data_IF_451280639967
#
_entry.id   IF_451280639967
#
_cell.length_a   1.000
_cell.length_b   1.000
_cell.length_c   1.000
_cell.angle_alpha   90.00
_cell.angle_beta   90.00
_cell.angle_gamma   90.00
#
_symmetry.space_group_name_H-M   'P 1'
#
loop_
_entity.id
_entity.type
_entity.pdbx_description
1 polymer ?
#
# COMPACT_ATOMS: atom_id res chain seq x y z
N UNK A 1 -20.12 -14.39 6.31
CA UNK A 1 -18.85 -13.43 6.81
C UNK A 1 -19.73 -12.06 7.71
N UNK A 2 -18.78 -11.66 8.45
CA UNK A 2 -19.31 -10.77 9.30
C UNK A 2 -18.07 -10.25 9.46
N UNK A 3 -18.21 -8.75 9.04
CA UNK A 3 -17.08 -7.80 9.04
C UNK A 3 -16.42 -7.61 10.71
N UNK A 4 -17.39 -7.70 11.34
CA UNK A 4 -16.98 -7.71 12.64
C UNK A 4 -16.30 -8.85 13.21
N UNK A 5 -16.72 -9.59 13.16
CA UNK A 5 -15.60 -10.64 13.01
C UNK A 5 -14.41 -10.93 12.47
N UNK A 6 -13.81 -10.85 11.42
CA UNK A 6 -12.48 -10.16 10.57
C UNK A 6 -11.92 -9.35 10.81
N UNK A 7 -12.84 -8.37 11.65
CA UNK A 7 -12.21 -6.95 12.19
C UNK A 7 -11.83 -7.24 13.80
N UNK A 8 -12.36 -8.46 14.42
CA UNK A 8 -12.17 -8.66 16.06
C UNK A 8 -10.66 -8.55 16.25
N UNK A 9 -10.14 -9.21 15.08
CA UNK A 9 -8.21 -9.19 15.62
C UNK A 9 -7.70 -7.71 15.29
N UNK A 10 -8.16 -6.94 15.37
CA UNK A 10 -7.70 -5.20 14.91
C UNK A 10 -6.33 -4.66 15.65
N UNK A 11 -6.72 -5.17 17.38
CA UNK A 11 -6.05 -4.46 18.10
C UNK A 11 -4.73 -5.15 17.83
N UNK A 12 -4.00 -6.56 17.63
CA UNK A 12 -3.46 -7.16 17.11
C UNK A 12 -2.39 -6.53 15.88
N UNK A 13 -3.66 -6.19 15.04
CA UNK A 13 -2.70 -5.35 13.96
C UNK A 13 -2.15 -4.14 13.90
N UNK A 14 -3.28 -3.23 15.00
CA UNK A 14 -3.04 -1.67 15.53
C UNK A 14 -1.52 -1.54 15.51
N UNK A 15 -1.00 -2.55 16.69
CA UNK A 15 0.45 -2.67 17.71
C UNK A 15 1.56 -2.18 16.80
N UNK A 16 1.26 -3.27 15.28
CA UNK A 16 2.46 -3.04 14.26
C UNK A 16 2.12 -2.23 13.42
N UNK A 17 0.93 -2.00 12.73
CA UNK A 17 0.50 -0.88 11.98
C UNK A 17 0.78 0.92 11.79
N UNK A 18 0.84 0.75 13.28
CA UNK A 18 0.70 2.78 13.51
C UNK A 18 2.08 2.95 13.85
N UNK A 19 3.34 2.11 13.92
CA UNK A 19 4.73 2.14 14.17
C UNK A 19 4.95 2.03 12.33
N UNK A 20 4.63 1.18 11.51
CA UNK A 20 4.62 1.25 10.32
C UNK A 20 4.24 2.40 9.71
N UNK A 21 2.86 2.92 9.79
CA UNK A 21 2.90 4.27 9.43
C UNK A 21 3.62 5.22 9.31
N UNK A 22 4.39 5.70 10.85
CA UNK A 22 5.35 6.81 11.10
C UNK A 22 6.38 6.10 10.37
N UNK A 23 6.70 4.90 10.56
CA UNK A 23 8.25 4.83 9.74
C UNK A 23 8.06 4.81 8.07
N UNK A 24 7.11 4.78 7.77
CA UNK A 24 7.15 4.97 6.22
C UNK A 24 6.62 6.70 5.90
N UNK A 25 6.01 7.00 6.66
CA UNK A 25 6.16 8.72 7.03
C UNK A 25 7.19 9.64 6.74
N UNK A 26 8.15 8.98 7.86
CA UNK A 26 9.71 9.85 7.96
C UNK A 26 10.53 9.33 7.06
N UNK A 27 10.21 8.45 6.25
CA UNK A 27 11.32 7.91 5.04
C UNK A 27 10.32 7.68 3.74
N UNK A 28 10.01 8.69 3.25
CA UNK A 28 9.17 8.61 1.86
C UNK A 28 10.52 8.57 0.99
N UNK A 29 10.30 7.98 -0.63
CA UNK A 29 10.68 7.60 -1.46
C UNK A 29 10.11 8.53 -2.88
N UNK A 30 10.79 9.21 -3.68
CA UNK A 30 10.31 9.83 -5.39
C UNK A 30 9.30 8.64 -5.71
N UNK A 31 8.44 8.83 -6.47
CA UNK A 31 8.12 8.02 -7.90
C UNK A 31 9.01 7.55 -8.91
N UNK A 32 8.85 6.15 -8.75
CA UNK A 32 9.93 5.08 -9.69
C UNK A 32 10.92 5.12 -8.55
N UNK A 33 11.47 5.32 -7.43
CA UNK A 33 12.41 5.00 -6.53
C UNK A 33 12.63 5.16 -5.67
N UNK A 34 11.36 4.10 -5.01
CA UNK A 34 10.71 3.26 -3.94
C UNK A 34 11.27 2.01 -3.45
N UNK A 35 12.43 2.18 -3.43
CA UNK A 35 13.22 0.46 -3.32
C UNK A 35 13.09 0.17 -1.73
N UNK A 36 13.35 0.67 -0.58
CA UNK A 36 12.98 0.72 0.81
C UNK A 36 11.70 0.31 1.16
N UNK A 37 10.37 0.96 0.60
CA UNK A 37 9.18 1.24 1.24
C UNK A 37 9.06 -0.14 0.02
N UNK A 38 9.07 -0.53 -0.75
CA UNK A 38 9.16 -1.90 -1.63
C UNK A 38 9.43 -3.12 -0.61
N UNK A 39 10.40 -3.00 -0.41
CA UNK A 39 11.23 -4.04 0.49
C UNK A 39 10.53 -4.55 2.29
N UNK A 40 9.82 -3.66 2.29
CA UNK A 40 9.44 -3.27 3.65
C UNK A 40 7.80 -3.43 3.69
N UNK A 41 7.29 -3.18 2.14
CA UNK A 41 5.80 -4.33 2.29
C UNK A 41 6.14 -5.70 1.68
N UNK A 42 7.03 -5.91 0.88
CA UNK A 42 7.80 -7.19 0.58
C UNK A 42 7.92 -8.46 2.06
N UNK A 43 8.46 -7.59 2.47
CA UNK A 43 8.84 -8.32 3.73
C UNK A 43 7.68 -8.46 4.65
N UNK A 44 6.74 -7.66 4.94
CA UNK A 44 5.29 -7.64 5.63
C UNK A 44 4.14 -8.47 4.70
N UNK A 45 4.55 -8.24 3.65
CA UNK A 45 3.78 -9.30 2.56
C UNK A 45 4.22 -11.27 2.93
N UNK A 46 5.47 -11.35 2.78
CA UNK A 46 5.70 -12.99 3.81
C UNK A 46 5.70 -13.16 4.90
N UNK A 47 5.86 -12.30 5.94
CA UNK A 47 5.70 -12.45 7.78
C UNK A 47 4.01 -12.86 7.46
N UNK A 48 3.06 -12.72 6.74
CA UNK A 48 1.62 -12.14 6.61
C UNK A 48 0.81 -14.02 5.58
N UNK A 49 1.91 -14.65 5.19
CA UNK A 49 2.32 -15.78 4.25
C UNK A 49 1.54 -15.34 2.96
N UNK A 50 1.47 -14.63 2.34
CA UNK A 50 1.07 -14.05 0.65
C UNK A 50 2.06 -14.38 0.05
N UNK A 51 1.76 -14.86 -0.82
CA UNK A 51 2.69 -15.04 -2.19
C UNK A 51 2.96 -13.93 -3.14
N UNK A 52 4.26 -13.76 -3.57
CA UNK A 52 4.23 -12.53 -4.21
C UNK A 52 4.67 -12.29 -5.49
N UNK A 53 4.39 -11.53 -6.46
CA UNK A 53 4.81 -11.33 -7.63
C UNK A 53 5.57 -9.99 -7.71
N UNK A 54 6.61 -10.08 -8.38
CA UNK A 54 7.10 -9.01 -8.48
C UNK A 54 6.61 -8.10 -10.09
N UNK A 55 6.41 -6.48 -10.21
CA UNK A 55 5.83 -6.48 -11.33
C UNK A 55 6.12 -5.10 -11.86
N UNK A 56 6.61 -4.39 -12.69
CA UNK A 56 6.77 -3.25 -13.21
C UNK A 56 7.45 -1.73 -11.96
N UNK A 57 8.50 -2.74 -11.49
CA UNK A 57 8.84 -1.67 -9.76
C UNK A 57 7.57 -1.91 -8.72
N UNK A 58 6.50 -2.58 -8.75
CA UNK A 58 5.88 -2.67 -7.68
C UNK A 58 5.39 -4.49 -7.27
N UNK A 59 4.34 -4.57 -6.58
CA UNK A 59 4.73 -5.82 -6.17
C UNK A 59 3.02 -6.49 -5.87
N UNK A 60 2.77 -7.67 -6.39
CA UNK A 60 1.46 -7.97 -5.66
C UNK A 60 1.49 -9.24 -4.92
N UNK A 61 0.61 -9.35 -3.52
CA UNK A 61 0.63 -10.35 -2.91
C UNK A 61 -0.65 -10.81 -3.04
N UNK A 62 -0.48 -12.26 -2.93
CA UNK A 62 -1.58 -13.30 -3.63
C UNK A 62 -2.06 -13.98 -2.44
N UNK A 63 -3.01 -14.28 -2.17
CA UNK A 63 -3.38 -14.81 -0.78
C UNK A 63 -4.81 -15.95 -1.40
N UNK A 64 -4.28 -17.38 -1.25
CA UNK A 64 -5.71 -18.47 -1.82
C UNK A 64 -6.34 -18.88 -0.67
N UNK A 65 -7.46 -18.88 -0.92
CA UNK A 65 -7.97 -19.40 0.11
C UNK A 65 -9.69 -20.20 -0.32
N UNK A 66 -9.34 -21.22 -1.07
CA UNK A 66 -9.89 -22.21 -1.64
C UNK A 66 -10.75 -21.16 -2.89
N UNK A 67 -12.17 -22.13 -3.55
CA UNK A 67 -12.81 -21.88 -4.61
C UNK A 67 -13.74 -20.22 -4.30
N UNK A 68 -13.66 -19.64 -4.99
CA UNK A 68 -14.54 -18.39 -4.84
C UNK A 68 -13.82 -16.94 -6.24
N UNK A 69 -14.17 -15.49 -5.76
CA UNK A 69 -14.06 -14.73 -6.30
C UNK A 69 -12.36 -14.34 -6.54
N UNK A 70 -11.76 -13.72 -7.21
CA UNK A 70 -10.46 -12.93 -6.76
C UNK A 70 -10.80 -11.72 -6.94
N UNK A 71 -10.37 -11.11 -5.65
CA UNK A 71 -10.78 -9.81 -5.45
C UNK A 71 -9.12 -8.97 -5.30
N UNK A 72 -8.95 -7.84 -6.10
CA UNK A 72 -7.78 -7.00 -6.07
C UNK A 72 -8.41 -5.84 -5.30
N UNK A 73 -7.14 -5.15 -4.25
CA UNK A 73 -7.25 -4.61 -3.74
C UNK A 73 -5.83 -3.41 -4.18
N UNK A 74 -5.76 -1.90 -4.03
CA UNK A 74 -4.64 -1.11 -4.35
C UNK A 74 -4.48 -0.53 -3.22
N UNK A 75 -2.53 -0.20 -3.40
CA UNK A 75 -2.46 0.93 -2.79
C UNK A 75 -1.56 1.58 -3.82
N UNK A 76 -0.72 2.65 -3.43
CA UNK A 76 0.12 3.33 -4.31
C UNK A 76 1.18 3.73 -2.95
N UNK A 77 2.20 4.16 -3.22
CA UNK A 77 3.47 4.22 -2.24
C UNK A 77 4.78 4.94 -2.45
N UNK A 78 4.37 5.89 -3.54
CA UNK A 78 5.19 6.91 -3.71
C UNK A 78 5.54 8.34 -2.97
N UNK A 79 6.18 9.53 -2.81
CA UNK A 79 6.33 10.35 -2.12
C UNK A 79 6.53 11.39 -3.21
N UNK A 80 6.31 12.80 -2.43
CA UNK A 80 6.83 14.22 -3.63
C UNK A 80 7.49 14.85 -3.25
N UNK A 81 7.98 15.78 -3.87
CA UNK A 81 9.17 16.37 -3.98
C UNK A 81 9.02 17.79 -3.04
N UNK A 82 8.30 17.65 -1.65
CA UNK A 82 7.37 18.68 -0.94
C UNK A 82 8.77 18.39 -0.13
N UNK A 83 8.76 19.86 1.25
CA UNK A 83 9.18 20.13 1.92
C UNK A 83 7.83 20.01 3.36
N UNK A 84 8.24 18.45 4.31
CA UNK A 84 7.79 18.76 5.20
C UNK A 84 7.47 20.08 6.20
N UNK A 85 6.03 20.66 6.87
CA UNK A 85 6.49 21.65 7.77
C UNK A 85 4.94 21.58 8.92
N UNK A 86 4.95 20.12 9.13
CA UNK A 86 4.19 19.64 10.03
C UNK A 86 4.04 19.34 11.12
N UNK A 87 5.12 19.72 11.90
CA UNK A 87 5.86 19.98 13.42
C UNK A 87 5.73 18.49 13.60
N UNK A 88 5.28 17.32 13.39
CA UNK A 88 4.99 16.56 13.62
C UNK A 88 6.71 15.43 14.39
N UNK A 89 6.40 15.04 15.43
CA UNK A 89 7.94 14.11 15.80
C UNK A 89 8.31 13.22 14.86
N UNK A 90 7.41 12.17 14.02
CA UNK A 90 7.58 11.82 12.83
C UNK A 90 7.75 12.26 11.21
N UNK A 91 7.97 13.53 11.46
CA UNK A 91 8.06 14.59 10.32
C UNK A 91 9.35 14.21 9.09
N UNK A 92 8.95 14.28 7.89
CA UNK A 92 10.13 13.59 7.58
C UNK A 92 11.21 14.56 7.04
N UNK A 93 12.54 14.50 7.25
CA UNK A 93 13.73 15.29 6.40
C UNK A 93 14.57 14.54 5.89
N UNK A 94 14.14 13.66 5.28
CA UNK A 94 14.61 12.99 4.43
C UNK A 94 14.84 14.08 2.56
N UNK A 95 15.88 13.21 2.19
CA UNK A 95 15.91 14.19 0.85
C UNK A 95 16.27 13.05 -0.17
N UNK A 96 16.07 13.65 -1.85
CA UNK A 96 16.26 12.39 -2.88
C UNK A 96 17.12 13.84 -3.98
N UNK A 97 17.36 12.97 -4.94
CA UNK A 97 17.85 14.21 -6.14
C UNK A 97 16.87 13.96 -7.33
N UNK A 98 16.67 15.00 -7.44
CA UNK A 98 15.67 15.52 -8.32
C UNK A 98 16.57 15.10 -9.83
N UNK A 99 15.80 15.48 -10.65
CA UNK A 99 15.98 15.20 -12.32
C UNK A 99 17.83 16.03 -12.61
N UNK A 100 17.91 16.64 -12.31
CA UNK A 100 18.92 17.54 -12.33
C UNK A 100 20.26 16.97 -11.51
N UNK A 101 20.12 16.45 -10.35
CA UNK A 101 21.21 16.11 -9.17
C UNK A 101 20.79 16.67 -8.38
N UNK A 102 19.79 17.53 -8.25
CA UNK A 102 19.95 18.95 -6.66
C UNK A 102 19.24 18.11 -5.60
N UNK A 103 19.79 17.63 -4.37
CA UNK A 103 19.03 17.84 -3.31
C UNK A 103 18.12 17.96 -3.49
N UNK A 104 16.48 17.80 -3.05
CA UNK A 104 15.50 17.97 -2.45
C UNK A 104 14.52 17.34 -1.60
N UNK A 105 14.16 17.72 -0.62
CA UNK A 105 13.26 16.99 0.30
C UNK A 105 11.66 16.25 -0.06
N UNK A 106 11.63 15.40 0.23
CA UNK A 106 10.40 14.51 0.45
C UNK A 106 9.23 14.08 1.03
N UNK A 107 8.03 13.97 0.85
CA UNK A 107 6.88 14.29 1.83
C UNK A 107 6.14 12.99 1.08
N UNK A 108 5.56 12.19 2.50
CA UNK A 108 4.58 11.65 1.93
C UNK A 108 3.16 12.70 1.89
N UNK A 109 2.94 13.95 0.88
CA UNK A 109 1.95 14.58 1.12
C UNK A 109 0.68 14.10 0.64
N UNK A 110 0.40 13.15 -0.11
CA UNK A 110 -0.72 12.38 -0.35
C UNK A 110 -1.01 11.57 0.09
N UNK A 111 -0.64 11.26 1.17
CA UNK A 111 -0.72 9.86 2.16
C UNK A 111 -0.78 8.69 1.62
N UNK A 112 -0.02 8.44 0.69
CA UNK A 112 0.28 7.00 0.11
C UNK A 112 0.55 5.95 1.47
N UNK A 113 1.30 6.27 2.05
CA UNK A 113 1.89 5.95 3.34
C UNK A 113 0.78 5.36 4.32
N UNK A 114 -0.40 6.22 4.35
CA UNK A 114 -1.52 5.21 5.02
C UNK A 114 -2.05 4.92 3.77
N UNK A 115 -2.34 4.69 2.89
CA UNK A 115 -2.41 3.45 1.98
C UNK A 115 -1.91 2.25 2.24
N UNK A 116 -0.48 2.53 2.07
CA UNK A 116 -0.09 1.03 2.82
C UNK A 116 -0.08 0.34 3.75
N UNK A 117 -0.21 1.32 4.94
CA UNK A 117 -0.10 0.59 6.43
C UNK A 117 -1.61 0.23 6.16
N UNK A 118 -2.69 0.64 5.66
CA UNK A 118 -4.30 0.17 5.68
C UNK A 118 -4.23 -1.14 4.57
N UNK A 119 -3.54 -1.07 3.29
CA UNK A 119 -4.01 -2.59 2.85
C UNK A 119 -2.99 -3.93 3.88
N UNK A 120 -1.95 -3.12 3.60
CA UNK A 120 -0.92 -4.40 4.58
C UNK A 120 -2.13 -4.78 6.02
N UNK A 121 -2.71 -3.67 6.58
CA UNK A 121 -3.29 -4.46 8.13
C UNK A 121 -4.86 -4.70 7.47
N UNK A 122 -5.45 -4.52 6.64
CA UNK A 122 -6.19 -5.11 6.09
C UNK A 122 -6.10 -6.90 5.54
N UNK A 123 -5.00 -6.76 4.58
CA UNK A 123 -4.39 -7.62 5.02
C UNK A 123 -3.98 -9.13 5.85
N UNK A 124 -3.35 -8.27 6.61
CA UNK A 124 -3.73 -9.39 7.84
C UNK A 124 -4.91 -9.74 8.51
N UNK A 125 -5.58 -9.14 8.85
CA UNK A 125 -6.82 -9.31 9.15
C UNK A 125 -7.54 -10.47 8.42
N UNK A 126 -7.64 -10.44 7.12
CA UNK A 126 -8.13 -11.24 6.61
C UNK A 126 -6.84 -12.40 6.49
N UNK A 127 -5.69 -12.31 6.34
CA UNK A 127 -4.82 -13.67 6.77
C UNK A 127 -5.31 -14.94 7.78
N UNK A 128 -5.49 -13.83 9.18
CA UNK A 128 -6.19 -13.80 10.69
C UNK A 128 -7.30 -14.99 10.04
N UNK A 129 -8.60 -14.29 9.38
CA UNK A 129 -9.82 -15.06 9.04
C UNK A 129 -10.29 -15.81 8.03
N UNK A 130 -9.37 -16.77 7.88
CA UNK A 130 -9.30 -17.80 6.59
C UNK A 130 -10.52 -18.36 6.83
N UNK A 131 -11.44 -18.89 8.22
CA UNK A 131 -12.33 -19.73 8.00
C UNK A 131 -13.81 -19.10 7.85
N UNK A 132 -13.51 -17.23 7.35
CA UNK A 132 -14.55 -16.47 7.32
C UNK A 132 -14.93 -16.47 6.08
N UNK A 133 -14.25 -16.58 5.33
CA UNK A 133 -13.87 -16.23 3.84
C UNK A 133 -13.82 -17.33 2.64
N UNK A 134 -13.61 -17.18 1.04
CA UNK A 134 -13.06 -18.31 0.34
C UNK A 134 -12.72 -17.38 -0.89
N UNK A 135 -11.75 -17.74 -1.50
CA UNK A 135 -11.58 -16.79 -3.24
C UNK A 135 -10.03 -16.80 -2.82
N UNK A 136 -9.44 -15.99 -3.80
CA UNK A 136 -8.09 -15.17 -3.68
C UNK A 136 -8.69 -13.87 -3.55
N UNK A 137 -7.15 -13.82 -2.49
CA UNK A 137 -7.18 -11.83 -1.99
C UNK A 137 -5.79 -11.68 -2.81
N UNK A 138 -5.83 -10.26 -3.69
CA UNK A 138 -4.71 -9.83 -4.56
C UNK A 138 -4.34 -8.47 -3.55
N UNK A 139 -3.11 -7.82 -3.31
CA UNK A 139 -3.08 -6.68 -2.82
C UNK A 139 -1.95 -6.52 -3.38
N UNK A 140 -2.50 -5.54 -4.80
CA UNK A 140 -1.05 -4.55 -5.28
C UNK A 140 -0.49 -3.33 -5.10
N UNK A 141 0.47 -3.26 -5.13
CA UNK A 141 1.30 -1.79 -4.05
C UNK A 141 2.05 -1.49 -5.68
N UNK A 142 1.26 -0.37 -6.38
CA UNK A 142 1.99 0.57 -7.60
C UNK A 142 2.71 1.70 -6.95
N UNK A 143 4.18 1.45 -7.46
CA UNK A 143 4.68 2.79 -7.36
C UNK A 143 4.36 3.77 -8.41
N UNK A 144 4.76 5.00 -8.40
CA UNK A 144 5.22 6.07 -9.30
C UNK A 144 3.55 6.44 -9.94
N UNK A 145 2.97 6.71 -8.92
CA UNK A 145 1.45 7.38 -8.84
C UNK A 145 1.41 8.60 -9.41
N UNK A 146 2.35 9.50 -8.20
CA UNK A 146 2.35 10.81 -8.87
C UNK A 146 2.99 11.45 -10.17
N UNK A 147 3.47 10.77 -10.78
CA UNK A 147 3.89 11.29 -12.74
C UNK A 147 3.31 10.03 -13.21
N UNK A 148 2.12 9.23 -12.87
CA UNK A 148 1.28 8.79 -13.85
C UNK A 148 2.10 7.55 -14.78
N UNK A 149 2.89 6.68 -14.08
CA UNK A 149 4.18 6.17 -14.76
C UNK A 149 4.06 4.50 -14.36
N UNK A 150 3.77 4.50 -12.77
CA UNK A 150 3.79 2.47 -12.28
C UNK A 150 3.16 1.90 -12.38
N UNK A 151 1.59 2.35 -12.85
CA UNK A 151 0.65 1.97 -13.42
C UNK A 151 0.50 1.18 -14.78
N UNK A 152 1.39 2.29 -15.46
CA UNK A 152 1.94 1.66 -17.00
C UNK A 152 2.97 1.07 -16.92
N UNK A 153 3.84 1.44 -16.45
CA UNK A 153 5.01 0.56 -16.16
C UNK A 153 4.58 -1.21 -15.21
N UNK A 154 3.88 -1.79 -14.62
CA UNK A 154 3.53 -2.88 -13.99
C UNK A 154 2.57 -3.68 -15.07
N UNK A 155 1.86 -2.79 -16.50
CA UNK A 155 1.16 -3.50 -17.25
C UNK A 155 2.24 -3.54 -18.19
N UNK A 156 3.09 -2.74 -18.59
CA UNK A 156 4.34 -3.26 -19.90
C UNK A 156 5.01 -4.17 -19.17
N UNK A 157 5.02 -4.67 -17.72
CA UNK A 157 6.07 -5.84 -17.47
C UNK A 157 4.78 -7.02 -17.11
N UNK A 158 3.43 -6.94 -18.18
CA UNK A 158 2.59 -8.16 -18.04
C UNK A 158 2.17 -8.25 -16.89
N UNK A 159 1.71 -7.76 -16.00
CA UNK A 159 0.82 -7.65 -15.08
C UNK A 159 -0.52 -8.92 -15.06
N UNK A 160 -1.26 -8.43 -16.41
CA UNK A 160 -2.32 -9.37 -16.28
C UNK A 160 -1.91 -10.66 -17.22
N UNK A 161 -0.95 -11.11 -17.26
CA UNK A 161 -0.35 -12.10 -17.78
C UNK A 161 0.24 -13.02 -16.43
N UNK A 162 1.01 -12.33 -15.33
CA UNK A 162 1.75 -12.80 -14.33
C UNK A 162 0.88 -12.80 -13.11
N UNK A 163 -0.48 -12.45 -12.86
CA UNK A 163 -1.57 -13.07 -12.15
C UNK A 163 -2.61 -12.92 -12.41
N UNK A 164 -3.91 -13.65 -11.74
CA UNK A 164 -4.49 -14.17 -11.89
C UNK A 164 -5.52 -12.82 -12.25
N UNK A 165 -6.49 -12.55 -13.38
CA UNK A 165 -7.48 -11.36 -13.88
C UNK A 165 -8.84 -10.94 -12.15
N UNK A 166 -8.88 -10.35 -11.65
CA UNK A 166 -9.54 -10.22 -10.87
C UNK A 166 -11.04 -9.83 -10.92
N UNK A 167 -12.09 -10.68 -10.54
CA UNK A 167 -13.60 -10.27 -10.41
C UNK A 167 -13.51 -8.80 -10.21
N UNK A 168 -13.26 -8.17 -9.48
CA UNK A 168 -13.38 -6.94 -8.73
C UNK A 168 -12.12 -6.07 -8.36
N UNK A 169 -11.99 -5.16 -8.78
CA UNK A 169 -10.37 -4.09 -8.67
C UNK A 169 -10.84 -2.91 -7.58
N UNK A 170 -10.60 -3.02 -6.21
CA UNK A 170 -10.97 -1.78 -5.31
C UNK A 170 -9.55 -0.74 -5.14
N UNK A 171 -9.87 0.14 -5.18
CA UNK A 171 -8.84 1.85 -4.49
C UNK A 171 -9.13 2.15 -3.58
N UNK A 172 -8.39 3.42 -2.69
CA UNK A 172 -9.15 4.02 -1.63
C UNK A 172 -8.21 4.66 -1.92
N UNK A 173 -8.42 6.31 -1.40
CA UNK A 173 -7.20 7.08 -1.15
C UNK A 173 -8.14 8.14 -0.15
N UNK A 174 -7.03 8.43 0.45
CA UNK A 174 -7.07 9.46 1.80
C UNK A 174 -7.71 10.75 1.30
N UNK A 175 -8.63 11.71 1.81
CA UNK A 175 -9.07 12.76 1.32
C UNK A 175 -9.05 13.80 2.69
N UNK A 176 -8.27 14.69 2.90
CA UNK A 176 -7.42 15.27 3.82
C UNK A 176 -8.93 17.04 4.24
N UNK A 177 -9.92 17.02 3.13
CA UNK A 177 -10.32 18.41 3.10
C UNK A 177 -11.88 18.85 3.05
N UNK A 178 -12.46 18.04 2.66
CA UNK A 178 -13.78 18.18 2.56
C UNK A 178 -15.27 17.01 3.45
N UNK A 179 -14.32 16.27 4.24
CA UNK A 179 -15.13 15.55 4.98
C UNK A 179 -14.86 15.15 6.42
N UNK A 180 -15.55 15.12 7.54
CA UNK A 180 -14.98 15.10 8.51
C UNK A 180 -14.10 13.45 8.68
N UNK A 181 -13.52 13.19 9.71
CA UNK A 181 -12.21 12.52 9.67
C UNK A 181 -13.29 10.98 10.54
N UNK A 182 -12.91 10.05 9.42
CA UNK A 182 -13.98 8.72 9.27
C UNK A 182 -14.97 8.58 8.55
N UNK A 183 -14.93 9.74 7.54
CA UNK A 183 -15.82 9.51 6.44
C UNK A 183 -15.56 8.68 5.32
N UNK A 184 -16.41 7.60 5.08
CA UNK A 184 -16.28 7.11 3.50
C UNK A 184 -17.33 7.50 2.43
N UNK A 185 -16.81 7.95 1.84
CA UNK A 185 -17.37 8.29 0.35
C UNK A 185 -17.49 7.26 -0.87
N UNK A 186 -18.14 7.31 -1.84
CA UNK A 186 -17.87 5.83 -2.76
C UNK A 186 -18.55 7.25 -4.07
#
# INVERSE_FOLDING_TARGET
MSVRTVCSNYDSVKVWQEPLYKDLHQHPELSMQEERTLGIIKGKLADLGFEQVDVGGGVVGILENGAGPTVMLRADFDGLPVKEDTGLDYASTDTALDSDGNPISVMHACGHDSHVASLLGMGALMAQATDQWSGTLQLIFQPGEEIAAGAQSMVDDGLVDKVATPDVVLGQHVFASQFPAGTVAL
#
